data_IF_739206148608
#
_entry.id   IF_739206148608
#
_cell.length_a   1.000
_cell.length_b   1.000
_cell.length_c   1.000
_cell.angle_alpha   90.00
_cell.angle_beta   90.00
_cell.angle_gamma   90.00
#
_symmetry.space_group_name_H-M   'P 1'
#
loop_
_entity.id
_entity.type
_entity.pdbx_description
1 polymer ?
#
# COMPACT_ATOMS: atom_id res chain seq x y z
N UNK A 1 12.15 -15.97 -23.63
CA UNK A 1 13.67 -15.54 -24.29
C UNK A 1 13.76 -16.08 -25.47
N UNK A 2 13.38 -17.34 -26.21
CA UNK A 2 12.60 -17.66 -27.24
C UNK A 2 12.07 -17.38 -28.14
N UNK A 3 10.53 -16.77 -28.50
CA UNK A 3 9.83 -16.05 -28.69
C UNK A 3 9.89 -14.54 -28.85
N UNK A 4 11.28 -14.10 -28.10
CA UNK A 4 12.08 -12.55 -28.68
C UNK A 4 12.70 -12.51 -29.23
N UNK A 5 13.15 -13.51 -29.62
CA UNK A 5 14.59 -13.95 -30.66
C UNK A 5 14.13 -14.17 -32.12
N UNK A 6 12.54 -15.22 -31.76
CA UNK A 6 11.93 -15.01 -33.31
C UNK A 6 11.12 -13.61 -33.95
N UNK A 7 10.78 -13.06 -33.05
CA UNK A 7 10.52 -11.71 -33.60
C UNK A 7 10.84 -10.61 -33.64
N UNK A 8 12.55 -10.73 -34.16
CA UNK A 8 13.59 -9.51 -34.92
C UNK A 8 13.63 -8.81 -33.83
N UNK A 9 13.94 -8.69 -32.22
CA UNK A 9 14.66 -7.90 -31.77
C UNK A 9 15.78 -7.65 -31.94
N UNK A 10 15.97 -8.05 -33.28
CA UNK A 10 17.71 -7.65 -33.62
C UNK A 10 17.32 -5.99 -34.36
N UNK A 11 16.70 -5.36 -33.51
CA UNK A 11 16.53 -4.07 -34.15
C UNK A 11 17.47 -2.87 -33.16
N UNK A 12 17.50 -1.98 -33.57
CA UNK A 12 18.41 -0.66 -32.45
C UNK A 12 18.77 -0.31 -30.98
N UNK A 13 17.00 -1.30 -30.65
CA UNK A 13 16.93 -0.92 -29.04
C UNK A 13 17.39 -2.28 -28.14
N UNK A 14 17.43 -3.49 -28.76
CA UNK A 14 18.07 -5.14 -28.51
C UNK A 14 19.40 -4.39 -28.60
N UNK A 15 19.85 -4.04 -29.37
CA UNK A 15 21.86 -3.60 -29.27
C UNK A 15 21.92 -2.37 -28.91
N UNK A 16 21.06 -1.25 -28.37
CA UNK A 16 21.26 -0.06 -27.75
C UNK A 16 21.20 -0.40 -26.19
N UNK A 17 20.11 -0.91 -26.47
CA UNK A 17 19.39 -1.06 -24.25
C UNK A 17 19.34 -2.06 -23.82
N UNK A 18 18.61 -3.30 -24.77
CA UNK A 18 18.39 -4.42 -23.78
C UNK A 18 19.85 -5.51 -23.39
N UNK A 19 20.37 -5.62 -24.73
CA UNK A 19 21.72 -6.77 -24.84
C UNK A 19 22.29 -5.79 -23.66
N UNK A 20 23.25 -4.69 -23.93
CA UNK A 20 24.00 -3.97 -22.39
C UNK A 20 23.98 -4.12 -21.48
N UNK A 21 22.37 -3.51 -21.25
CA UNK A 21 21.83 -3.73 -19.88
C UNK A 21 21.93 -5.49 -19.31
N UNK A 22 21.71 -6.94 -19.96
CA UNK A 22 21.79 -7.85 -19.70
C UNK A 22 22.93 -8.41 -19.73
N UNK A 23 23.85 -8.17 -20.21
CA UNK A 23 25.17 -8.23 -20.25
C UNK A 23 25.84 -7.50 -18.88
N UNK A 24 25.74 -6.74 -18.54
CA UNK A 24 26.02 -6.00 -17.69
C UNK A 24 25.34 -6.55 -16.21
N UNK A 25 24.23 -7.02 -16.00
CA UNK A 25 23.67 -8.00 -14.82
C UNK A 25 24.04 -9.10 -14.78
N UNK A 26 24.59 -9.66 -16.00
CA UNK A 26 24.91 -11.28 -16.04
C UNK A 26 26.60 -10.85 -15.54
N UNK A 27 27.47 -9.71 -16.02
CA UNK A 27 28.76 -9.58 -15.10
C UNK A 27 28.43 -9.67 -13.60
N UNK A 28 27.75 -8.70 -13.33
CA UNK A 28 27.54 -8.32 -12.01
C UNK A 28 27.52 -9.73 -10.95
N UNK A 29 26.93 -10.58 -11.27
CA UNK A 29 25.99 -11.93 -11.28
C UNK A 29 27.56 -12.92 -11.48
N UNK A 30 28.43 -12.94 -12.30
CA UNK A 30 29.32 -14.19 -12.37
C UNK A 30 30.63 -13.46 -11.38
N UNK A 31 30.62 -12.07 -10.93
CA UNK A 31 31.65 -11.10 -10.33
C UNK A 31 31.19 -11.82 -8.71
N UNK A 32 30.23 -12.27 -8.25
CA UNK A 32 29.78 -12.60 -7.15
C UNK A 32 30.39 -13.84 -6.46
N UNK A 33 31.31 -13.98 -5.32
CA UNK A 33 31.41 -15.00 -4.38
C UNK A 33 30.42 -16.34 -4.42
N UNK A 34 30.53 -17.26 -4.51
CA UNK A 34 29.70 -18.61 -3.51
C UNK A 34 28.57 -17.89 -2.95
N UNK A 35 29.06 -17.25 -1.68
CA UNK A 35 27.72 -17.15 -0.33
C UNK A 35 27.41 -16.24 -1.19
N UNK A 36 27.81 -14.96 -1.78
CA UNK A 36 26.24 -13.87 -2.30
C UNK A 36 25.61 -14.52 -3.52
N UNK A 37 26.42 -15.19 -3.95
CA UNK A 37 25.02 -16.33 -4.93
C UNK A 37 24.18 -17.13 -4.43
N UNK A 38 24.42 -17.79 -3.61
CA UNK A 38 23.60 -18.60 -2.84
C UNK A 38 22.37 -17.72 -2.51
N UNK A 39 23.09 -15.90 -1.66
CA UNK A 39 22.51 -15.54 -1.08
C UNK A 39 21.30 -14.98 -1.87
N UNK A 40 21.91 -14.02 -3.10
CA UNK A 40 21.23 -13.94 -4.23
C UNK A 40 19.97 -15.05 -4.83
N UNK A 41 20.39 -16.05 -5.32
CA UNK A 41 19.54 -17.18 -5.61
C UNK A 41 18.39 -17.87 -4.65
N UNK A 42 18.89 -17.57 -3.47
CA UNK A 42 17.78 -17.33 -1.83
C UNK A 42 16.59 -16.55 -2.16
N UNK A 43 17.31 -14.86 -1.72
CA UNK A 43 16.41 -14.34 -1.54
C UNK A 43 15.21 -14.12 -3.02
N UNK A 44 15.50 -14.54 -4.56
CA UNK A 44 15.44 -14.53 -5.58
C UNK A 44 13.98 -15.29 -6.11
N UNK A 45 14.04 -16.54 -4.95
CA UNK A 45 13.28 -17.54 -5.41
C UNK A 45 12.39 -16.90 -4.39
N UNK A 46 13.03 -16.99 -3.18
CA UNK A 46 11.69 -16.18 -1.90
C UNK A 46 11.21 -15.38 -2.52
N UNK A 47 11.56 -14.43 -3.25
CA UNK A 47 10.28 -13.43 -3.77
C UNK A 47 9.46 -13.76 -5.16
N UNK A 48 10.48 -14.42 -6.04
CA UNK A 48 9.30 -15.86 -7.09
C UNK A 48 8.42 -16.97 -6.91
N UNK A 49 8.74 -17.34 -5.49
CA UNK A 49 7.84 -18.30 -4.99
C UNK A 49 6.53 -17.41 -4.13
N UNK A 50 6.89 -16.01 -3.27
CA UNK A 50 5.89 -15.34 -3.10
C UNK A 50 5.33 -14.54 -3.61
N UNK A 51 5.70 -13.88 -5.03
CA UNK A 51 5.01 -13.57 -5.81
C UNK A 51 3.90 -14.17 -6.94
N UNK A 52 4.42 -15.72 -6.70
CA UNK A 52 3.29 -16.69 -7.70
C UNK A 52 2.60 -16.85 -6.64
N UNK A 53 2.93 -17.34 -5.34
CA UNK A 53 1.67 -17.91 -4.67
C UNK A 53 0.68 -16.93 -3.82
N UNK A 54 1.09 -15.94 -3.59
CA UNK A 54 0.40 -14.44 -3.90
C UNK A 54 -0.64 -14.38 -4.88
N UNK A 55 -0.55 -15.01 -6.12
CA UNK A 55 -1.70 -15.03 -7.15
C UNK A 55 -2.36 -15.98 -7.68
N UNK A 56 -1.55 -17.22 -7.26
CA UNK A 56 -2.16 -18.73 -7.78
C UNK A 56 -2.74 -19.36 -6.72
N UNK A 57 -2.59 -18.65 -5.42
CA UNK A 57 -2.39 -19.22 -4.11
C UNK A 57 -2.02 -21.02 -3.58
N UNK A 58 -2.05 -21.02 -2.92
CA UNK A 58 -1.25 -22.34 -2.34
C UNK A 58 -1.73 -23.45 -2.46
N UNK A 59 -1.23 -24.38 -3.33
CA UNK A 59 -0.80 -25.71 -3.93
C UNK A 59 -1.71 -26.65 -3.17
N UNK A 60 -1.64 -26.44 -1.93
CA UNK A 60 -1.90 -27.42 -1.12
C UNK A 60 -3.17 -27.58 -0.13
N UNK A 61 -3.73 -26.15 -0.54
CA UNK A 61 -5.08 -25.88 0.20
C UNK A 61 -6.09 -26.34 -0.85
N UNK A 62 -7.06 -27.21 -0.22
CA UNK A 62 -8.65 -27.65 -1.00
C UNK A 62 -8.99 -26.24 -1.65
N UNK A 63 -8.41 -25.08 -1.10
CA UNK A 63 -9.42 -23.51 -1.40
C UNK A 63 -8.65 -22.96 -2.64
N UNK A 64 -8.94 -22.16 -3.31
CA UNK A 64 -8.86 -21.19 -3.90
C UNK A 64 -8.52 -19.82 -3.30
N UNK A 65 -7.38 -19.21 -2.67
CA UNK A 65 -6.51 -18.54 -1.35
C UNK A 65 -5.83 -17.49 -2.40
N UNK A 66 -5.14 -17.43 -3.83
CA UNK A 66 -4.85 -16.48 -4.51
C UNK A 66 -5.56 -15.48 -4.97
N UNK A 67 -4.78 -14.31 -4.85
CA UNK A 67 -6.00 -13.22 -5.38
C UNK A 67 -6.22 -13.30 -6.56
N UNK A 68 -5.37 -13.60 -7.52
CA UNK A 68 -6.09 -14.26 -9.09
C UNK A 68 -7.08 -14.97 -8.98
N UNK A 69 -7.22 -15.80 -8.39
CA UNK A 69 -8.54 -17.18 -7.88
C UNK A 69 -9.65 -16.19 -7.44
N UNK A 70 -9.46 -15.19 -6.66
CA UNK A 70 -10.36 -14.46 -6.68
C UNK A 70 -11.20 -13.65 -8.04
N UNK A 71 -10.42 -13.34 -9.11
CA UNK A 71 -10.85 -13.02 -10.36
C UNK A 71 -11.50 -13.34 -10.58
N UNK A 72 -11.40 -14.91 -10.98
CA UNK A 72 -12.33 -15.97 -11.36
C UNK A 72 -12.90 -16.98 -10.71
N UNK A 73 -13.16 -16.70 -9.35
CA UNK A 73 -14.29 -16.94 -8.68
C UNK A 73 -15.70 -16.23 -8.93
N UNK A 74 -16.61 -17.00 -8.98
CA UNK A 74 -18.08 -17.00 -9.21
C UNK A 74 -18.69 -15.52 -8.57
N UNK A 75 -19.46 -14.95 -8.71
CA UNK A 75 -20.12 -13.50 -8.33
C UNK A 75 -20.37 -14.03 -6.72
N UNK A 76 -20.98 -14.96 -6.68
CA UNK A 76 -21.23 -15.56 -5.02
C UNK A 76 -20.05 -15.52 -4.13
N UNK A 77 -19.12 -16.17 -4.57
CA UNK A 77 -17.91 -16.38 -3.77
C UNK A 77 -17.10 -14.42 -3.25
N UNK A 78 -16.94 -14.18 -4.28
CA UNK A 78 -16.57 -12.90 -4.23
C UNK A 78 -17.40 -12.10 -3.17
N UNK A 79 -18.59 -12.31 -3.20
CA UNK A 79 -19.46 -11.18 -2.08
C UNK A 79 -19.56 -12.09 -1.26
N UNK A 80 -19.87 -12.97 -1.11
CA UNK A 80 -19.30 -13.79 0.24
C UNK A 80 -18.05 -13.39 0.98
N UNK A 81 -16.78 -13.59 0.30
CA UNK A 81 -15.70 -12.61 0.77
C UNK A 81 -15.83 -11.56 0.82
N UNK A 82 -16.67 -10.19 0.37
CA UNK A 82 -16.48 -9.12 0.43
C UNK A 82 -15.83 -8.44 -0.75
N UNK A 83 -15.50 -8.79 -1.73
CA UNK A 83 -14.03 -8.81 -2.74
C UNK A 83 -14.87 -7.99 -3.65
N UNK A 84 -15.83 -7.67 -3.98
CA UNK A 84 -16.47 -6.70 -4.97
C UNK A 84 -17.84 -6.24 -4.41
N UNK A 85 -17.93 -5.06 -5.21
CA UNK A 85 -18.93 -4.02 -5.10
C UNK A 85 -19.50 -3.87 -6.79
N UNK A 86 -20.84 -4.36 -6.91
CA UNK A 86 -21.19 -4.26 -8.03
C UNK A 86 -22.79 -3.57 -8.33
N UNK A 87 -23.00 -3.84 -9.57
CA UNK A 87 -24.28 -3.09 -9.85
C UNK A 87 -23.84 -1.39 -9.50
N UNK A 88 -22.83 -0.96 -9.95
CA UNK A 88 -22.51 0.31 -9.65
C UNK A 88 -23.08 1.26 -10.73
N UNK A 89 -23.60 2.42 -10.76
CA UNK A 89 -23.85 3.39 -12.04
C UNK A 89 -23.42 4.68 -11.72
N UNK A 90 -22.49 5.52 -13.11
CA UNK A 90 -21.77 6.35 -12.96
C UNK A 90 -23.24 7.58 -12.59
N UNK A 91 -23.17 8.48 -11.71
CA UNK A 91 -23.86 9.66 -10.93
C UNK A 91 -22.84 10.99 -12.16
N UNK A 92 -21.28 10.60 -11.72
CA UNK A 92 -20.42 12.04 -12.51
C UNK A 92 -18.89 11.07 -12.99
N UNK A 93 -19.01 11.92 -13.93
CA UNK A 93 -18.13 11.24 -14.94
C UNK A 93 -16.96 12.32 -15.41
N UNK A 94 -15.62 12.68 -14.76
CA UNK A 94 -14.71 13.39 -14.94
C UNK A 94 -13.46 12.78 -15.35
N UNK A 95 -13.33 11.13 -15.83
CA UNK A 95 -12.62 10.87 -16.28
C UNK A 95 -11.39 10.91 -17.42
N UNK A 96 -11.81 12.29 -18.23
CA UNK A 96 -10.90 13.34 -18.55
C UNK A 96 -10.28 13.95 -18.05
N UNK A 97 -10.65 14.60 -17.04
CA UNK A 97 -10.31 15.03 -16.69
C UNK A 97 -8.41 15.26 -16.15
N UNK A 98 -7.42 15.88 -16.35
CA UNK A 98 -6.00 15.75 -16.82
C UNK A 98 -5.12 15.69 -14.72
N UNK A 99 -6.15 16.89 -14.30
CA UNK A 99 -5.72 16.99 -12.83
C UNK A 99 -6.47 15.77 -11.67
N UNK A 100 -7.93 15.69 -12.10
CA UNK A 100 -8.29 14.83 -10.88
C UNK A 100 -9.17 13.86 -12.13
N UNK A 101 -8.94 13.11 -12.89
CA UNK A 101 -9.86 11.89 -13.18
C UNK A 101 -10.99 10.90 -12.15
N UNK A 102 -12.14 11.26 -12.22
CA UNK A 102 -12.69 10.82 -10.80
C UNK A 102 -13.91 10.20 -11.64
N UNK A 103 -14.59 9.57 -10.58
CA UNK A 103 -15.93 8.87 -11.47
C UNK A 103 -16.50 8.67 -10.03
N UNK A 104 -18.03 9.19 -10.16
CA UNK A 104 -18.96 8.83 -9.04
C UNK A 104 -19.93 7.70 -9.52
N UNK A 105 -19.91 7.11 -8.72
CA UNK A 105 -21.22 5.65 -8.61
C UNK A 105 -22.06 5.89 -7.93
N UNK A 106 -23.51 5.51 -7.80
CA UNK A 106 -24.27 5.64 -6.99
C UNK A 106 -24.11 3.46 -7.21
N UNK A 107 -24.88 3.10 -5.84
CA UNK A 107 -25.02 1.76 -5.53
C UNK A 107 -26.78 1.44 -4.48
N UNK A 108 -27.15 0.50 -4.66
CA UNK A 108 -27.90 0.06 -3.45
C UNK A 108 -27.22 -1.17 -2.51
N UNK A 109 -27.19 -1.23 -1.88
CA UNK A 109 -27.05 -1.96 -1.00
C UNK A 109 -28.34 -2.45 0.11
N UNK A 110 -28.71 -4.19 -0.80
CA UNK A 110 -30.10 -4.32 -0.32
C UNK A 110 -29.63 -4.84 1.36
N UNK A 111 -30.49 -3.91 2.39
CA UNK A 111 -30.56 -4.26 3.67
C UNK A 111 -31.02 -5.46 4.06
N UNK A 112 -30.45 -5.88 5.14
CA UNK A 112 -31.26 -7.46 5.77
C UNK A 112 -32.51 -6.62 5.94
N UNK A 113 -33.81 -7.46 5.86
CA UNK A 113 -34.90 -7.00 6.75
C UNK A 113 -34.99 -7.74 8.04
N UNK A 114 -34.12 -7.01 9.43
CA UNK A 114 -34.22 -7.75 10.46
C UNK A 114 -33.89 -6.34 11.31
N UNK A 115 -33.33 -5.09 11.19
CA UNK A 115 -33.30 -3.82 11.68
C UNK A 115 -34.39 -2.65 11.40
N UNK A 116 -35.61 -3.10 11.66
CA UNK A 116 -37.30 -2.74 11.38
C UNK A 116 -37.72 -2.99 12.71
N UNK A 117 -37.69 -3.53 13.92
CA UNK A 117 -38.19 -4.12 14.79
C UNK A 117 -37.09 -3.92 16.13
N UNK A 118 -37.16 -2.42 16.36
CA UNK A 118 -36.93 -2.14 17.80
C UNK A 118 -37.34 -0.77 17.65
N UNK A 119 -38.83 -0.20 17.77
CA UNK A 119 -39.03 1.17 18.53
C UNK A 119 -40.60 0.85 18.82
N UNK A 120 -41.20 0.32 19.18
CA UNK A 120 -42.25 0.99 19.39
C UNK A 120 -43.19 -0.54 20.46
N UNK A 121 -43.00 -0.69 21.87
CA UNK A 121 -43.92 -1.49 22.52
C UNK A 121 -44.89 0.29 23.22
N UNK A 122 -46.27 -0.34 22.88
CA UNK A 122 -47.36 0.45 23.74
C UNK A 122 -48.24 -0.95 24.65
N UNK A 123 -47.70 -0.81 26.09
CA UNK A 123 -48.53 -1.28 26.84
C UNK A 123 -49.63 -0.79 26.95
N UNK A 124 -50.42 -1.79 26.91
CA UNK A 124 -52.24 -2.01 27.65
C UNK A 124 -53.06 -3.31 26.76
N UNK A 125 -53.16 -4.04 27.02
CA UNK A 125 -54.27 -4.38 27.93
C UNK A 125 -55.31 -4.69 27.49
N UNK A 126 -55.89 -6.54 28.21
CA UNK A 126 -57.22 -7.35 28.11
C UNK A 126 -57.54 -7.75 27.25
N UNK A 127 -57.25 -8.76 27.31
CA UNK A 127 -58.57 -10.57 27.45
C UNK A 127 -59.74 -10.55 26.23
N UNK A 128 -59.47 -11.72 25.71
CA UNK A 128 -60.67 -12.74 25.53
C UNK A 128 -60.62 -13.66 24.55
N UNK A 129 -60.74 -14.70 24.26
CA UNK A 129 -61.15 -15.78 24.13
C UNK A 129 -61.42 -16.36 22.34
N UNK A 130 -60.77 -17.35 21.97
CA UNK A 130 -61.56 -18.56 21.90
C UNK A 130 -61.88 -18.68 19.75
N UNK A 131 -60.73 -19.56 19.65
CA UNK A 131 -61.05 -21.26 18.80
C UNK A 131 -61.75 -20.65 17.84
N UNK A 132 -61.41 -21.23 16.01
CA UNK A 132 -61.91 -22.81 15.72
C UNK A 132 -60.93 -22.64 14.97
N UNK A 133 -60.73 -23.85 14.19
CA UNK A 133 -59.82 -24.63 12.92
C UNK A 133 -60.92 -24.82 11.62
N UNK A 134 -60.32 -23.97 10.67
CA UNK A 134 -60.80 -25.38 9.09
C UNK A 134 -59.90 -25.38 8.23
N UNK A 135 -58.89 -25.94 8.07
CA UNK A 135 -59.13 -26.86 6.92
C UNK A 135 -58.83 -26.01 5.20
N UNK A 136 -58.01 -26.75 4.95
CA UNK A 136 -57.22 -27.04 3.32
C UNK A 136 -57.82 -26.48 1.95
N UNK A 137 -56.94 -25.81 1.56
CA UNK A 137 -56.62 -26.47 -0.05
C UNK A 137 -55.21 -26.04 -0.38
N UNK A 138 -54.56 -27.28 -1.40
CA UNK A 138 -53.31 -27.24 -1.69
C UNK A 138 -53.57 -26.88 -2.89
N UNK A 139 -53.13 -25.31 -3.57
CA UNK A 139 -52.38 -25.87 -5.07
C UNK A 139 -50.95 -25.30 -5.08
N UNK A 140 -50.39 -25.91 -5.87
CA UNK A 140 -49.17 -26.41 -6.40
C UNK A 140 -48.78 -24.72 -6.83
N UNK A 141 -47.36 -24.17 -6.39
CA UNK A 141 -46.56 -23.47 -7.42
C UNK A 141 -45.26 -23.53 -7.00
N UNK A 142 -44.78 -24.09 -8.18
CA UNK A 142 -43.57 -24.30 -8.09
C UNK A 142 -42.58 -22.95 -7.50
N UNK A 143 -41.50 -23.50 -6.72
CA UNK A 143 -40.34 -22.80 -6.56
C UNK A 143 -39.93 -20.98 -6.99
N UNK A 144 -40.01 -20.49 -6.32
CA UNK A 144 -39.16 -19.58 -6.34
C UNK A 144 -38.17 -19.45 -4.59
N UNK A 145 -37.12 -19.98 -4.49
CA UNK A 145 -36.44 -19.61 -3.04
C UNK A 145 -36.10 -18.37 -3.71
N UNK A 146 -36.40 -17.56 -3.30
CA UNK A 146 -35.72 -16.35 -2.69
C UNK A 146 -34.97 -16.67 -2.28
N UNK A 147 -33.71 -16.51 -2.55
CA UNK A 147 -32.23 -15.90 -1.90
C UNK A 147 -32.35 -15.09 -0.94
N UNK A 148 -32.46 -15.55 0.28
CA UNK A 148 -32.70 -14.68 1.57
C UNK A 148 -31.23 -13.85 1.26
N UNK A 149 -30.90 -12.67 1.07
CA UNK A 149 -30.25 -11.67 0.87
C UNK A 149 -29.58 -11.49 2.02
N UNK A 150 -28.55 -12.79 2.42
CA UNK A 150 -27.09 -12.15 3.39
C UNK A 150 -27.01 -10.58 3.18
N UNK A 151 -26.82 -9.97 4.36
CA UNK A 151 -26.28 -8.22 4.43
C UNK A 151 -24.38 -8.42 3.62
N UNK A 152 -24.07 -8.50 2.75
CA UNK A 152 -22.95 -8.07 1.80
C UNK A 152 -22.22 -6.73 2.31
N UNK A 153 -21.42 -6.81 3.52
CA UNK A 153 -20.55 -5.82 3.78
C UNK A 153 -19.02 -6.05 2.86
N UNK A 154 -19.20 -5.26 1.88
CA UNK A 154 -17.82 -5.27 1.16
C UNK A 154 -16.27 -4.71 1.87
N UNK A 155 -15.37 -5.73 2.32
CA UNK A 155 -14.09 -4.89 2.60
C UNK A 155 -13.14 -4.19 2.28
N UNK A 156 -14.00 -2.99 1.88
CA UNK A 156 -13.28 -1.99 0.53
C UNK A 156 -13.33 -0.50 1.77
N UNK A 157 -12.10 0.22 1.54
CA UNK A 157 -11.84 0.96 2.63
C UNK A 157 -11.53 2.73 1.76
N UNK A 158 -11.36 4.00 2.27
CA UNK A 158 -11.18 4.92 1.64
C UNK A 158 -9.50 4.44 0.93
N UNK A 159 -8.94 4.79 0.07
CA UNK A 159 -7.23 4.89 -0.27
C UNK A 159 -7.13 3.35 -0.93
N UNK A 160 -8.09 2.30 -0.88
CA UNK A 160 -7.65 0.94 -1.75
C UNK A 160 -7.46 1.04 -3.04
N UNK A 161 -7.09 0.58 -3.59
CA UNK A 161 -6.34 -0.13 -4.78
C UNK A 161 -7.57 -0.72 -5.62
N UNK A 162 -8.01 -0.39 -6.76
CA UNK A 162 -9.27 -0.78 -7.83
C UNK A 162 -9.06 -0.93 -8.59
N UNK A 163 -9.57 -2.19 -9.27
CA UNK A 163 -10.18 -2.52 -10.45
C UNK A 163 -11.71 -2.45 -10.84
N UNK A 164 -11.70 -0.94 -11.66
CA UNK A 164 -13.23 -0.81 -12.39
C UNK A 164 -13.26 -1.60 -13.51
N UNK A 165 -14.51 -2.22 -13.72
CA UNK A 165 -14.74 -2.56 -14.94
C UNK A 165 -16.45 -2.96 -15.54
N UNK A 166 -16.75 -2.41 -16.77
CA UNK A 166 -18.31 -2.89 -16.87
C UNK A 166 -18.43 -4.15 -16.71
N UNK A 167 -19.60 -4.56 -16.55
CA UNK A 167 -20.45 -5.89 -15.91
C UNK A 167 -21.54 -5.83 -16.46
N UNK A 168 -22.30 -6.70 -17.36
CA UNK A 168 -23.26 -6.91 -18.02
C UNK A 168 -23.73 -8.15 -18.01
N UNK A 169 -22.98 -8.95 -17.18
CA UNK A 169 -23.45 -10.52 -16.88
C UNK A 169 -22.89 -10.77 -15.42
N UNK A 170 -23.11 -12.04 -14.81
CA UNK A 170 -22.62 -12.25 -13.86
C UNK A 170 -20.95 -13.44 -13.92
N UNK A 171 -21.02 -13.68 -15.78
CA UNK A 171 -19.84 -14.17 -15.94
C UNK A 171 -18.61 -12.83 -16.55
N UNK A 172 -19.43 -12.19 -16.41
CA UNK A 172 -17.94 -10.75 -16.83
C UNK A 172 -17.14 -10.77 -15.01
N UNK A 173 -16.04 -10.09 -15.61
CA UNK A 173 -14.71 -10.55 -14.58
C UNK A 173 -13.67 -9.57 -15.30
N UNK A 174 -12.38 -9.19 -14.36
CA UNK A 174 -11.42 -8.56 -14.51
C UNK A 174 -10.61 -9.03 -15.73
N UNK A 175 -10.70 -10.45 -16.21
CA UNK A 175 -10.06 -11.17 -16.97
C UNK A 175 -10.72 -11.37 -18.49
N UNK A 176 -12.02 -10.85 -17.96
CA UNK A 176 -12.28 -10.78 -19.33
C UNK A 176 -13.64 -9.23 -20.04
N UNK A 177 -12.37 -8.33 -19.62
CA UNK A 177 -13.68 -7.00 -20.13
C UNK A 177 -12.78 -6.07 -20.05
N UNK A 178 -12.52 -4.93 -20.11
CA UNK A 178 -11.54 -3.81 -19.79
C UNK A 178 -11.77 -3.43 -19.25
N UNK A 179 -10.59 -2.80 -18.39
CA UNK A 179 -10.16 -2.73 -16.75
C UNK A 179 -9.73 -1.02 -16.46
N UNK A 180 -9.88 -0.59 -15.50
CA UNK A 180 -9.15 0.80 -15.54
C UNK A 180 -9.19 0.58 -13.42
N UNK A 181 -7.56 1.11 -13.67
CA UNK A 181 -7.31 0.64 -12.14
C UNK A 181 -7.33 2.33 -11.57
N UNK A 182 -8.09 2.00 -10.47
CA UNK A 182 -8.23 3.59 -9.34
C UNK A 182 -7.75 3.20 -8.00
N UNK A 183 -8.16 4.24 -6.75
CA UNK A 183 -8.25 4.47 -5.75
C UNK A 183 -9.71 4.58 -5.39
N UNK A 184 -10.07 4.54 -4.27
CA UNK A 184 -11.33 4.86 -3.86
C UNK A 184 -10.92 6.13 -2.90
N UNK A 185 -11.56 7.20 -3.28
CA UNK A 185 -12.01 8.69 -3.15
C UNK A 185 -12.38 9.01 -1.60
N UNK A 186 -13.56 8.51 -1.97
CA UNK A 186 -14.51 8.21 -0.74
C UNK A 186 -15.45 6.98 -0.71
N UNK A 187 -16.14 6.02 0.14
CA UNK A 187 -16.79 5.25 0.17
C UNK A 187 -18.20 5.51 1.34
N UNK A 188 -19.84 5.78 1.29
CA UNK A 188 -20.78 5.67 1.69
C UNK A 188 -21.72 4.59 1.48
N UNK A 189 -22.74 4.48 2.40
CA UNK A 189 -23.75 3.83 2.04
C UNK A 189 -24.42 3.25 0.76
N UNK A 190 -24.20 4.47 -0.29
CA UNK A 190 -25.04 4.60 -1.17
C UNK A 190 -23.79 5.53 -2.28
N UNK A 191 -22.99 5.69 -2.08
CA UNK A 191 -21.98 6.24 -3.21
C UNK A 191 -20.85 5.90 -3.16
N UNK A 192 -19.85 5.91 -3.81
CA UNK A 192 -18.45 5.76 -4.09
C UNK A 192 -17.99 6.41 -4.91
N UNK A 193 -16.69 7.03 -4.81
CA UNK A 193 -15.91 8.14 -5.34
C UNK A 193 -14.92 7.26 -6.22
N UNK A 194 -14.54 7.33 -6.81
CA UNK A 194 -13.37 6.85 -7.58
C UNK A 194 -12.40 7.52 -8.19
N UNK A 195 -10.99 7.68 -7.47
CA UNK A 195 -10.10 8.47 -8.64
C UNK A 195 -9.08 7.30 -9.36
N UNK A 196 -9.12 7.61 -11.10
CA UNK A 196 -8.43 6.74 -11.58
C UNK A 196 -7.00 7.22 -11.46
N UNK A 197 -6.09 5.97 -11.87
CA UNK A 197 -4.62 6.40 -12.43
C UNK A 197 -4.13 6.99 -13.69
N UNK A 198 -5.20 6.77 -14.52
CA UNK A 198 -4.93 7.42 -15.67
C UNK A 198 -6.36 8.03 -16.49
N UNK A 199 -5.64 9.04 -17.03
CA UNK A 199 -6.86 10.01 -17.82
C UNK A 199 -7.70 9.14 -18.93
N UNK A 200 -9.15 9.64 -18.99
CA UNK A 200 -9.90 8.52 -20.00
C UNK A 200 -10.33 9.82 -21.03
N UNK A 201 -9.38 9.85 -22.32
CA UNK A 201 -9.82 11.06 -22.77
C UNK A 201 -11.29 10.55 -23.66
N UNK A 202 -11.30 9.39 -24.13
CA UNK A 202 -12.10 8.95 -24.84
C UNK A 202 -13.99 8.70 -24.06
N UNK A 203 -15.11 9.34 -23.89
CA UNK A 203 -15.89 8.76 -23.24
C UNK A 203 -17.13 7.84 -23.78
N UNK A 204 -16.57 7.24 -24.73
CA UNK A 204 -17.09 6.02 -25.26
C UNK A 204 -16.68 4.87 -24.40
N UNK A 205 -15.28 4.59 -23.75
CA UNK A 205 -14.96 3.56 -22.75
C UNK A 205 -15.57 3.68 -21.73
N UNK A 206 -16.29 4.47 -21.28
CA UNK A 206 -16.74 4.73 -19.91
C UNK A 206 -18.27 5.15 -20.36
N UNK A 207 -19.15 4.21 -20.95
CA UNK A 207 -20.64 4.62 -21.16
C UNK A 207 -21.86 4.69 -19.84
N UNK A 208 -22.53 6.05 -19.72
CA UNK A 208 -23.21 6.21 -18.35
C UNK A 208 -24.23 5.46 -18.00
N UNK A 209 -24.57 4.27 -18.84
CA UNK A 209 -25.92 3.24 -19.10
C UNK A 209 -25.39 2.36 -19.00
N UNK A 210 -23.98 1.63 -18.69
CA UNK A 210 -24.00 0.58 -18.29
C UNK A 210 -23.42 0.02 -16.64
N UNK A 211 -23.72 -1.13 -16.06
CA UNK A 211 -23.29 -1.27 -14.81
C UNK A 211 -21.96 -1.36 -14.43
N UNK A 212 -21.22 -1.40 -13.88
CA UNK A 212 -19.90 -1.74 -13.25
C UNK A 212 -19.80 -2.42 -12.15
N UNK A 213 -18.55 -3.05 -11.91
CA UNK A 213 -18.01 -3.76 -10.98
C UNK A 213 -16.92 -3.38 -10.29
N UNK A 214 -16.13 -3.30 -9.02
CA UNK A 214 -15.21 -3.33 -8.57
C UNK A 214 -14.39 -4.38 -8.18
N UNK A 215 -13.45 -4.30 -7.85
CA UNK A 215 -12.40 -5.69 -7.40
C UNK A 215 -11.08 -5.15 -7.08
N UNK A 216 -10.53 -5.52 -5.70
CA UNK A 216 -9.44 -4.92 -5.44
C UNK A 216 -8.50 -5.33 -6.21
N UNK A 217 -7.65 -3.89 -6.03
CA UNK A 217 -6.64 -4.52 -7.47
C UNK A 217 -5.18 -5.19 -6.56
N UNK A 218 -4.77 -5.97 -7.54
CA UNK A 218 -3.34 -6.81 -6.49
C UNK A 218 -1.96 -6.31 -7.16
N UNK A 219 -1.42 -5.71 -6.34
CA UNK A 219 -0.29 -4.54 -6.39
C UNK A 219 1.12 -5.19 -6.57
N UNK A 220 1.49 -5.21 -7.97
CA UNK A 220 2.77 -6.14 -7.91
C UNK A 220 4.06 -4.77 -7.10
N UNK A 221 3.48 -3.58 -6.80
CA UNK A 221 4.29 -2.95 -6.41
C UNK A 221 5.55 -3.36 -5.62
N UNK A 222 4.92 -3.97 -4.34
CA UNK A 222 6.51 -4.52 -3.68
C UNK A 222 6.97 -5.52 -3.78
N UNK A 223 6.67 -6.48 -4.70
CA UNK A 223 7.16 -7.24 -5.25
C UNK A 223 8.61 -6.55 -6.54
N UNK A 224 7.87 -5.79 -7.40
CA UNK A 224 9.37 -4.82 -8.05
C UNK A 224 10.07 -4.34 -7.03
N UNK A 225 9.56 -3.89 -6.08
CA UNK A 225 10.42 -3.17 -5.16
C UNK A 225 11.53 -4.25 -4.34
N UNK A 226 11.19 -5.22 -4.17
CA UNK A 226 12.03 -6.51 -3.79
C UNK A 226 12.81 -6.52 -5.08
N UNK A 227 12.51 -7.05 -5.90
CA UNK A 227 13.48 -6.93 -6.93
C UNK A 227 14.68 -6.09 -7.64
N UNK A 228 13.78 -5.00 -7.42
CA UNK A 228 14.79 -3.32 -7.44
C UNK A 228 15.59 -3.78 -6.16
N UNK A 229 16.00 -3.67 -4.99
CA UNK A 229 16.66 -3.90 -4.05
C UNK A 229 17.47 -5.12 -4.00
N UNK A 230 17.25 -5.88 -4.95
CA UNK A 230 17.75 -7.56 -4.98
C UNK A 230 19.07 -7.19 -6.51
N UNK A 231 18.53 -6.32 -7.44
CA UNK A 231 19.41 -5.84 -8.25
C UNK A 231 20.38 -4.51 -7.42
N UNK A 232 19.99 -4.07 -6.29
CA UNK A 232 20.65 -2.74 -6.00
C UNK A 232 21.82 -3.72 -5.22
N UNK A 233 21.35 -5.13 -4.48
CA UNK A 233 22.69 -5.87 -3.81
C UNK A 233 23.55 -6.42 -4.73
N UNK A 234 23.33 -6.33 -5.98
CA UNK A 234 24.77 -6.48 -6.86
C UNK A 234 25.43 -5.68 -7.51
N UNK A 235 24.43 -4.17 -7.32
CA UNK A 235 25.99 -2.99 -7.67
C UNK A 235 26.23 -2.41 -6.49
N UNK A 236 25.97 -3.12 -5.23
CA UNK A 236 26.45 -2.68 -3.56
C UNK A 236 27.95 -2.55 -4.06
N UNK A 237 28.87 -1.72 -3.64
CA UNK A 237 30.65 -2.24 -2.80
C UNK A 237 30.58 -3.78 -2.03
N UNK A 238 31.72 -4.08 -2.76
CA UNK A 238 31.65 -5.28 -1.62
C UNK A 238 31.67 -5.15 -0.16
N UNK A 239 32.53 -4.49 0.20
CA UNK A 239 32.09 -3.48 1.70
C UNK A 239 30.84 -3.70 2.38
N UNK A 240 29.83 -3.48 1.50
CA UNK A 240 28.67 -3.04 1.68
C UNK A 240 27.82 -4.84 1.71
N UNK A 241 28.34 -5.69 0.89
CA UNK A 241 27.73 -7.55 0.87
C UNK A 241 28.52 -7.88 1.80
N UNK A 242 29.67 -7.42 2.68
CA UNK A 242 30.40 -8.08 3.47
C UNK A 242 29.65 -8.03 4.73
N UNK A 243 29.01 -6.28 5.15
CA UNK A 243 28.60 -6.47 5.93
C UNK A 243 26.69 -6.86 6.25
N UNK A 244 26.30 -6.96 5.28
CA UNK A 244 25.10 -7.53 4.83
C UNK A 244 24.91 -9.24 5.31
N UNK A 245 26.13 -9.25 4.64
CA UNK A 245 26.31 -10.96 4.96
C UNK A 245 26.95 -11.72 6.12
N UNK A 246 27.05 -10.44 7.20
CA UNK A 246 28.49 -10.79 8.21
C UNK A 246 29.54 -11.30 8.13
N UNK A 247 29.91 -10.92 6.43
CA UNK A 247 30.94 -11.16 6.66
C UNK A 247 32.11 -9.84 6.90
N UNK A 248 32.12 -8.79 7.72
CA UNK A 248 32.48 -8.29 8.34
C UNK A 248 31.89 -7.34 9.80
N UNK A 249 31.97 -7.21 10.52
CA UNK A 249 31.75 -6.43 11.93
C UNK A 249 31.23 -4.74 11.26
N UNK A 250 30.15 -4.93 12.26
CA UNK A 250 29.59 -3.26 12.23
C UNK A 250 30.19 -2.30 13.04
N UNK A 251 30.57 -0.95 12.39
CA UNK A 251 31.58 0.33 12.94
C UNK A 251 31.01 0.62 13.97
N UNK A 252 31.52 0.99 15.44
CA UNK A 252 30.70 1.36 16.10
C UNK A 252 32.30 3.00 16.54
N UNK A 253 31.51 3.93 17.01
CA UNK A 253 32.45 4.96 17.38
C UNK A 253 32.11 5.09 19.06
N UNK A 254 33.77 4.71 19.09
CA UNK A 254 33.79 4.64 20.75
C UNK A 254 33.92 5.81 21.60
N UNK A 255 33.52 6.84 20.17
CA UNK A 255 34.59 8.64 21.59
C UNK A 255 33.24 8.53 22.09
N UNK A 256 31.55 7.88 21.93
CA UNK A 256 30.35 8.46 22.65
C UNK A 256 30.09 7.44 23.63
N UNK A 257 31.23 6.21 23.86
CA UNK A 257 31.24 5.32 24.98
C UNK A 257 31.00 6.10 26.39
N UNK A 258 31.73 6.94 26.68
CA UNK A 258 31.64 8.32 27.95
C UNK A 258 29.74 8.21 28.00
N UNK A 259 29.61 9.01 27.09
CA UNK A 259 28.47 9.94 26.93
C UNK A 259 27.16 8.54 26.85
N UNK A 260 27.24 7.39 26.65
CA UNK A 260 26.46 6.48 26.73
C UNK A 260 26.17 6.27 27.90
N UNK A 261 27.29 5.98 28.70
CA UNK A 261 27.64 4.99 30.23
C UNK A 261 27.20 6.06 31.18
N UNK A 262 27.60 7.42 30.98
CA UNK A 262 27.07 8.60 32.12
C UNK A 262 25.22 8.27 31.47
N UNK A 263 24.53 8.18 30.47
CA UNK A 263 23.35 8.70 30.71
C UNK A 263 22.56 7.55 31.72
N UNK A 264 21.34 8.19 31.89
CA UNK A 264 20.23 8.14 33.36
C UNK A 264 19.80 7.74 32.43
N UNK A 265 19.05 7.69 31.20
CA UNK A 265 17.90 8.00 30.95
C UNK A 265 18.07 6.86 29.37
N UNK A 266 17.18 5.69 29.91
CA UNK A 266 17.21 4.46 28.73
C UNK A 266 16.90 5.14 27.09
N UNK A 267 16.10 6.03 27.36
CA UNK A 267 15.63 6.30 25.86
C UNK A 267 17.01 7.23 25.36
N UNK A 268 17.68 8.39 26.14
CA UNK A 268 18.82 8.71 25.76
C UNK A 268 19.84 7.90 25.34
N UNK A 269 20.11 6.94 26.59
CA UNK A 269 21.31 5.80 25.81
C UNK A 269 21.15 5.09 25.22
N UNK A 270 19.78 4.70 24.64
CA UNK A 270 19.47 3.71 23.18
C UNK A 270 19.56 4.66 22.10
N UNK A 271 19.35 6.10 22.38
CA UNK A 271 19.95 7.07 21.11
C UNK A 271 21.09 7.60 20.87
N UNK A 272 22.09 7.62 21.62
CA UNK A 272 23.90 7.37 21.77
C UNK A 272 24.14 6.47 21.09
N UNK A 273 23.42 5.02 21.15
CA UNK A 273 24.10 3.57 20.92
C UNK A 273 24.13 4.20 19.63
N UNK A 274 22.44 4.06 19.19
CA UNK A 274 22.08 4.62 17.61
C UNK A 274 22.92 5.36 16.78
N UNK A 275 23.61 6.87 17.48
CA UNK A 275 24.00 7.69 16.81
C UNK A 275 25.89 6.81 16.95
N UNK A 276 26.72 6.32 17.91
CA UNK A 276 27.16 5.68 17.21
C UNK A 276 27.71 4.63 16.69
N UNK A 277 26.55 3.43 16.33
CA UNK A 277 26.55 2.83 15.07
C UNK A 277 26.63 3.55 13.29
N UNK A 278 27.85 3.51 13.29
CA UNK A 278 28.10 4.23 11.81
C UNK A 278 27.67 2.92 10.33
N UNK A 279 26.95 2.16 10.88
CA UNK A 279 26.95 0.87 9.50
C UNK A 279 25.21 0.82 10.04
N UNK A 280 24.87 0.00 11.26
CA UNK A 280 23.19 0.14 11.41
C UNK A 280 23.14 0.00 12.97
N UNK A 281 22.17 -0.12 13.46
CA UNK A 281 21.87 -0.62 14.50
C UNK A 281 20.16 -0.58 14.82
N UNK A 282 20.43 -2.18 15.61
CA UNK A 282 18.97 -2.65 15.88
C UNK A 282 18.35 -2.54 17.23
N UNK A 283 17.12 -1.55 17.16
CA UNK A 283 16.21 -1.74 18.43
C UNK A 283 15.10 -2.90 17.96
N UNK A 284 15.24 -4.02 19.06
CA UNK A 284 14.68 -4.80 19.55
C UNK A 284 13.51 -4.31 20.66
N UNK A 285 11.92 -4.32 20.73
CA UNK A 285 11.44 -4.35 21.96
C UNK A 285 10.36 -4.61 22.12
N UNK A 286 8.87 -5.42 22.77
CA UNK A 286 7.63 -5.71 22.85
C UNK A 286 6.93 -4.91 22.29
N UNK A 287 5.76 -4.49 21.98
CA UNK A 287 4.27 -4.13 21.61
C UNK A 287 4.19 -3.16 22.98
N UNK A 288 3.95 -1.73 22.90
CA UNK A 288 3.77 -0.89 23.81
C UNK A 288 5.52 -0.19 25.00
N UNK A 289 6.62 -0.96 24.29
CA UNK A 289 7.80 -0.17 25.18
C UNK A 289 8.04 0.96 24.52
N UNK A 290 7.60 1.52 23.97
CA UNK A 290 7.74 3.25 23.37
C UNK A 290 8.45 3.71 22.32
N UNK A 291 8.91 2.28 21.58
CA UNK A 291 9.66 2.62 20.66
C UNK A 291 9.49 3.64 20.07
N UNK A 292 8.16 3.79 19.08
CA UNK A 292 8.19 5.05 18.13
C UNK A 292 7.54 6.21 19.11
N UNK A 293 6.93 6.12 20.38
CA UNK A 293 6.70 7.34 21.01
C UNK A 293 8.08 7.97 21.71
N UNK A 294 8.67 7.12 22.27
CA UNK A 294 9.77 7.64 23.07
C UNK A 294 11.24 7.75 22.38
N UNK A 295 11.52 6.14 21.95
CA UNK A 295 12.24 5.85 21.32
C UNK A 295 12.92 6.96 19.89
N UNK A 296 12.22 6.11 18.95
CA UNK A 296 12.54 6.71 17.68
C UNK A 296 12.39 8.49 17.90
N UNK A 297 11.30 8.64 18.76
CA UNK A 297 11.42 10.69 19.01
C UNK A 297 13.06 10.96 19.95
N UNK A 298 13.51 9.89 20.61
CA UNK A 298 14.93 10.92 21.11
C UNK A 298 15.76 10.01 19.90
N UNK A 299 15.92 9.68 19.07
CA UNK A 299 17.20 9.10 18.26
C UNK A 299 16.93 10.52 17.20
N UNK A 300 15.34 10.78 16.95
CA UNK A 300 15.31 12.00 15.92
C UNK A 300 16.05 13.42 16.78
N UNK A 301 15.71 13.63 18.08
CA UNK A 301 15.88 14.91 18.71
C UNK A 301 17.77 14.62 17.89
N UNK A 302 18.20 13.26 18.92
CA UNK A 302 19.70 13.20 18.60
C UNK A 302 20.58 13.76 17.71
N UNK A 303 20.11 13.05 16.68
CA UNK A 303 20.63 12.95 15.18
C UNK A 303 20.04 14.48 14.64
N UNK A 304 19.39 15.10 14.87
CA UNK A 304 18.84 16.49 14.77
C UNK A 304 19.43 17.36 15.22
N UNK A 305 20.38 17.29 16.30
CA UNK A 305 21.15 18.24 17.71
C UNK A 305 22.29 18.47 15.89
N UNK A 306 22.98 17.64 15.09
CA UNK A 306 23.58 17.93 14.14
C UNK A 306 22.77 18.54 12.94
N UNK A 307 23.43 20.31 12.60
CA UNK A 307 23.06 20.88 12.00
C UNK A 307 22.68 20.81 10.77
N UNK A 308 23.76 19.70 10.15
CA UNK A 308 23.58 19.36 8.87
C UNK A 308 22.80 18.04 8.66
N UNK A 309 23.11 17.24 9.66
CA UNK A 309 22.09 15.73 9.94
C UNK A 309 20.63 15.62 8.65
N UNK A 310 20.80 15.11 7.56
CA UNK A 310 19.47 14.48 6.93
C UNK A 310 18.95 13.22 7.36
N UNK A 311 17.56 13.30 7.67
CA UNK A 311 17.31 12.06 8.27
C UNK A 311 15.78 11.80 7.92
N UNK A 312 15.95 10.27 7.52
CA UNK A 312 14.81 9.71 6.91
C UNK A 312 14.33 8.41 7.53
N UNK A 313 12.66 8.97 7.50
CA UNK A 313 11.74 7.84 8.50
C UNK A 313 11.02 7.43 7.53
N UNK A 314 11.15 6.29 7.67
CA UNK A 314 9.98 4.88 7.03
C UNK A 314 9.30 4.00 8.15
N UNK A 315 8.38 3.60 7.32
CA UNK A 315 7.54 2.72 8.41
C UNK A 315 7.26 2.08 6.87
N UNK A 316 5.73 0.70 7.39
CA UNK A 316 5.42 -0.36 6.47
C UNK A 316 3.91 0.56 5.78
N UNK A 317 3.18 1.05 7.09
CA UNK A 317 1.86 1.74 7.19
C UNK A 317 1.53 3.07 6.67
N UNK A 318 0.64 3.41 6.49
CA UNK A 318 0.53 4.76 6.47
C UNK A 318 -0.12 5.40 7.82
N UNK A 319 -0.64 4.09 8.61
CA UNK A 319 -1.41 4.93 10.22
C UNK A 319 -0.05 5.16 11.02
N UNK A 320 1.48 3.75 10.67
CA UNK A 320 2.70 3.86 11.31
C UNK A 320 3.32 5.34 11.10
N UNK A 321 3.24 5.88 9.88
CA UNK A 321 3.63 7.32 9.47
C UNK A 321 3.09 8.40 10.31
N UNK A 322 1.50 8.27 10.19
CA UNK A 322 0.66 9.25 11.06
C UNK A 322 1.25 9.15 12.96
N UNK A 323 1.75 8.25 13.13
CA UNK A 323 2.27 7.88 14.65
C UNK A 323 3.67 8.80 14.61
N UNK A 324 4.67 8.14 13.50
CA UNK A 324 5.87 9.23 13.46
C UNK A 324 5.86 10.84 13.30
N UNK A 325 5.10 11.22 12.89
CA UNK A 325 4.77 12.08 12.80
C UNK A 325 3.92 13.13 13.92
N UNK A 326 3.33 12.18 14.42
CA UNK A 326 2.56 12.94 15.91
C UNK A 326 3.87 12.56 16.92
N UNK A 327 4.91 11.74 16.46
CA UNK A 327 5.92 11.95 17.86
C UNK A 327 6.91 13.02 17.45
N UNK A 328 7.09 13.27 15.93
CA UNK A 328 8.11 14.57 15.22
C UNK A 328 7.14 15.99 15.63
N UNK A 329 5.86 16.10 15.47
CA UNK A 329 4.93 17.53 16.28
C UNK A 329 5.23 17.47 17.54
N UNK A 330 5.44 16.67 18.79
CA UNK A 330 5.96 16.64 20.05
C UNK A 330 7.36 17.12 20.55
N UNK A 331 8.11 17.21 19.33
CA UNK A 331 9.79 17.85 19.84
C UNK A 331 9.42 19.21 19.75
N UNK A 332 10.00 19.64 21.05
CA UNK A 332 10.38 21.35 21.04
C UNK A 332 11.83 21.27 21.13
N UNK A 333 11.97 22.32 20.60
CA UNK A 333 11.53 23.34 19.73
C UNK A 333 10.87 22.55 18.47
N UNK A 334 9.65 23.20 17.88
CA UNK A 334 9.36 22.35 16.43
C UNK A 334 10.36 21.96 15.37
N UNK A 335 9.69 20.84 14.90
CA UNK A 335 11.11 20.24 14.10
C UNK A 335 10.00 20.46 12.47
N UNK A 336 11.00 20.67 11.20
CA UNK A 336 10.10 20.79 10.02
C UNK A 336 10.41 19.45 9.66
N UNK A 337 9.68 19.05 9.28
CA UNK A 337 9.69 17.61 8.06
C UNK A 337 8.55 17.90 7.03
N UNK A 338 8.49 16.87 6.06
CA UNK A 338 7.88 16.52 4.69
C UNK A 338 7.39 15.56 4.97
N UNK A 339 5.85 14.74 4.66
CA UNK A 339 5.40 13.95 4.19
C UNK A 339 5.28 13.06 3.14
N UNK A 340 6.05 12.01 2.44
CA UNK A 340 5.29 11.31 1.45
C UNK A 340 4.49 10.54 1.05
N UNK A 341 3.34 11.22 0.99
CA UNK A 341 2.19 10.23 0.72
C UNK A 341 1.29 10.54 -0.19
N UNK A 342 0.35 10.22 -0.30
CA UNK A 342 -1.04 10.31 -0.83
C UNK A 342 -2.43 11.44 0.55
N UNK A 343 -2.76 12.06 -0.17
CA UNK A 343 -3.98 12.90 0.85
C UNK A 343 -4.78 11.60 1.36
N UNK A 344 -5.46 10.60 0.34
CA UNK A 344 -6.17 10.06 0.97
C UNK A 344 -5.57 8.80 2.05
N UNK A 345 -4.35 8.93 2.20
CA UNK A 345 -3.63 7.57 3.03
C UNK A 345 -3.37 8.95 4.21
N UNK A 346 -3.40 9.68 4.51
CA UNK A 346 -2.33 10.57 5.22
C UNK A 346 -3.91 11.37 6.42
N UNK A 347 -3.26 11.42 8.04
CA UNK A 347 -4.09 11.86 8.66
C UNK A 347 -4.53 13.15 8.62
N UNK A 348 -5.85 13.68 8.81
CA UNK A 348 -5.97 15.42 8.74
C UNK A 348 -4.78 16.06 8.97
N UNK A 349 -4.22 15.77 10.46
CA UNK A 349 -3.70 17.10 11.09
C UNK A 349 -1.80 16.96 10.26
N UNK A 350 -1.80 16.13 9.30
CA UNK A 350 -0.96 16.30 8.92
C UNK A 350 -0.56 16.41 7.54
N UNK A 351 -1.66 16.68 6.54
CA UNK A 351 -1.60 16.72 5.29
C UNK A 351 -0.85 18.02 5.00
N UNK A 352 -0.88 18.99 5.95
CA UNK A 352 -0.28 20.25 5.44
C UNK A 352 1.26 19.65 5.25
N UNK A 353 1.78 19.02 5.91
CA UNK A 353 2.86 18.31 5.80
C UNK A 353 3.33 17.53 4.42
N UNK A 354 2.37 17.22 3.50
CA UNK A 354 2.49 16.46 2.34
C UNK A 354 3.05 17.20 1.23
N UNK A 355 4.45 16.39 0.90
CA UNK A 355 4.83 16.92 0.13
C UNK A 355 4.15 18.07 -1.17
N UNK A 356 3.51 17.65 -1.93
CA UNK A 356 2.69 18.05 -3.09
C UNK A 356 2.18 19.80 -2.12
N UNK A 357 1.71 19.99 -1.09
CA UNK A 357 0.98 20.79 -0.32
C UNK A 357 2.43 22.24 -0.21
N UNK A 358 3.19 21.69 0.70
CA UNK A 358 4.71 22.17 0.68
C UNK A 358 5.06 22.53 -0.08
N UNK A 359 4.93 21.90 -1.38
CA UNK A 359 5.57 22.48 -2.80
C UNK A 359 4.48 23.05 -3.90
N UNK A 360 3.19 23.14 -3.07
CA UNK A 360 1.95 23.93 -3.79
C UNK A 360 2.24 25.57 -3.98
N UNK A 361 3.27 26.18 -3.03
CA UNK A 361 3.26 27.23 -3.20
C UNK A 361 4.57 27.55 -4.09
N UNK A 362 5.38 26.76 -4.35
CA UNK A 362 6.71 26.84 -5.74
C UNK A 362 6.64 26.82 -6.80
N UNK A 363 6.55 28.35 -7.70
CA UNK A 363 6.25 28.71 -9.22
C UNK A 363 7.43 28.14 -9.68
N UNK A 364 8.71 28.11 -8.97
CA UNK A 364 10.15 27.53 -10.04
C UNK A 364 10.33 26.62 -9.62
N UNK A 365 11.15 25.80 -10.69
CA UNK A 365 11.87 24.48 -9.88
C UNK A 365 12.92 24.60 -9.21
N UNK A 366 13.50 25.52 -8.87
CA UNK A 366 14.79 25.87 -8.46
C UNK A 366 14.14 26.06 -6.69
N UNK A 367 12.96 26.57 -6.57
CA UNK A 367 11.88 26.61 -5.44
C UNK A 367 11.91 25.46 -4.82
N UNK A 368 11.41 24.20 -5.36
CA UNK A 368 10.81 22.80 -5.58
C UNK A 368 12.20 22.62 -4.67
N UNK A 369 13.62 22.32 -5.55
CA UNK A 369 14.78 21.55 -5.47
C UNK A 369 15.23 22.34 -3.81
N UNK A 370 14.75 23.63 -3.69
CA UNK A 370 15.55 23.95 -1.92
C UNK A 370 14.66 23.73 -1.08
N UNK A 371 13.36 23.70 -1.05
CA UNK A 371 12.35 23.57 -0.14
C UNK A 371 12.58 21.56 0.50
N UNK A 372 12.75 20.87 -0.88
CA UNK A 372 13.15 19.43 -0.18
C UNK A 372 15.04 19.62 -0.17
N UNK A 373 15.70 20.38 -0.12
CA UNK A 373 16.73 20.01 0.51
C UNK A 373 17.40 20.57 1.25
N UNK A 374 16.34 22.05 1.45
CA UNK A 374 16.31 22.64 3.67
C UNK A 374 15.67 21.82 4.11
N UNK A 375 14.63 20.84 3.85
CA UNK A 375 14.13 20.39 4.47
C UNK A 375 14.45 19.24 5.14
N UNK A 376 15.29 18.86 6.47
CA UNK A 376 16.28 17.66 7.14
C UNK A 376 15.37 16.72 7.78
N UNK A 377 14.30 16.61 7.89
CA UNK A 377 13.68 15.47 7.94
C UNK A 377 12.51 15.05 7.13
N UNK A 378 12.25 13.99 6.49
CA UNK A 378 11.42 12.70 5.25
C UNK A 378 10.66 11.98 5.70
N UNK A 379 9.74 11.88 5.64
CA UNK A 379 9.30 10.98 6.65
C UNK A 379 7.97 10.29 5.54
N UNK A 380 7.87 8.93 5.38
CA UNK A 380 7.16 8.14 4.36
C UNK A 380 6.90 6.68 4.99
N UNK A 381 5.74 6.17 3.70
CA UNK A 381 5.65 4.62 3.86
C UNK A 381 6.86 4.38 2.95
N UNK A 382 7.57 2.95 3.15
CA UNK A 382 8.70 2.22 2.37
C UNK A 382 7.99 2.40 1.11
N UNK A 383 7.40 2.03 0.60
CA UNK A 383 6.47 1.79 -0.64
C UNK A 383 6.42 3.25 -1.48
N UNK A 384 6.01 4.61 -0.76
CA UNK A 384 5.95 5.56 -1.21
C UNK A 384 7.33 6.22 -1.68
N UNK A 385 8.22 5.97 -0.33
CA UNK A 385 9.98 6.59 -0.65
C UNK A 385 9.96 5.97 -1.80
N UNK A 386 10.03 4.52 -2.35
CA UNK A 386 10.61 3.44 -3.14
C UNK A 386 9.56 4.26 -4.61
N UNK A 387 8.57 4.53 -4.61
CA UNK A 387 7.73 4.96 -5.70
C UNK A 387 8.85 6.23 -5.95
N UNK A 388 9.11 7.15 -5.34
CA UNK A 388 10.01 8.50 -5.67
C UNK A 388 11.03 8.70 -5.64
N UNK A 389 12.47 7.88 -6.50
CA UNK A 389 13.50 7.83 -6.51
C UNK A 389 14.50 8.84 -7.30
N UNK A 390 13.52 10.05 -7.75
CA UNK A 390 14.48 11.31 -7.72
C UNK A 390 14.64 11.90 -6.51
N UNK A 391 13.88 11.43 -5.04
CA UNK A 391 14.26 11.98 -3.72
C UNK A 391 15.67 11.64 -3.59
N UNK A 392 16.25 10.81 -3.82
CA UNK A 392 17.58 9.87 -3.44
C UNK A 392 18.37 10.78 -4.35
N UNK A 393 18.14 11.46 -5.81
CA UNK A 393 19.38 12.24 -6.50
C UNK A 393 19.19 13.44 -5.84
N UNK A 394 18.18 14.28 -5.81
CA UNK A 394 18.20 15.37 -4.89
C UNK A 394 18.84 15.73 -3.70
N UNK A 395 18.46 14.63 -2.99
CA UNK A 395 18.83 14.72 -1.30
C UNK A 395 20.00 13.54 -0.80
N UNK A 396 20.93 13.85 -0.46
CA UNK A 396 21.56 12.62 0.63
C UNK A 396 20.82 12.75 1.72
N UNK A 397 20.53 11.17 2.48
CA UNK A 397 20.42 11.19 3.80
C UNK A 397 21.60 10.18 4.66
N UNK A 398 21.90 10.83 6.11
CA UNK A 398 22.90 10.57 6.42
C UNK A 398 22.28 9.33 7.53
N UNK A 399 21.02 9.17 7.66
CA UNK A 399 20.23 8.23 8.50
C UNK A 399 19.30 7.75 8.10
N UNK A 400 18.92 6.61 8.09
CA UNK A 400 17.62 6.22 7.82
C UNK A 400 16.84 5.33 9.24
N UNK A 401 15.95 5.61 9.62
CA UNK A 401 15.04 4.91 11.03
C UNK A 401 13.97 4.44 10.59
N UNK A 402 13.81 3.07 10.13
CA UNK A 402 12.46 1.99 10.02
C UNK A 402 11.78 1.99 10.85
N UNK A 403 10.72 2.36 11.50
CA UNK A 403 9.99 1.51 12.14
C UNK A 403 9.04 0.51 11.79
N UNK A 404 9.14 -0.41 11.83
CA UNK A 404 8.24 -1.90 11.71
C UNK A 404 8.52 -2.08 10.30
#
# INVERSE_FOLDING_TARGET
ASTLNERGLKGRFWETYLRPSIDNFQSKLKALSSLEKNYFYAVYNFITKELYTSKSGDVDYEGRTGAASLWLSTLAEKCEAGEIIYDLKIKENHAADEHKAGLTFSFFQKKKAGDALTNKIPVNGTTGSDITENEVSESKIIGNRALESETFLPNFRQGDAIILYERNCDADNVTNKMVFKGNIEYLTENEIGIRLRATQQNPSVLPAESLYAIEHDIMDTTFRSMYQGLYAYLSATQERRDLLLSQRSPRFDESLDSLISCSKDDFTRVALKAKAAQDYFLLIGPPGTGKTSCALKKMVETFHADKDAQILLLSYTNRAVDEICKSLASIAPAVDFIRVGSELSCDEAYREHLIENELSSCNRRSEVYERIRSCRIIVGTVAAISGKPELFRLKHFDVAIIDE
#
